data_IF_914189888042
#
_entry.id   IF_914189888042
#
_cell.length_a   1.000
_cell.length_b   1.000
_cell.length_c   1.000
_cell.angle_alpha   90.00
_cell.angle_beta   90.00
_cell.angle_gamma   90.00
#
_symmetry.space_group_name_H-M   'P 1'
#
loop_
_entity.id
_entity.type
_entity.pdbx_description
1 polymer ?
#
# COMPACT_ATOMS: atom_id res chain seq x y z
N UNK A 1 24.47 -22.34 1.08
CA UNK A 1 24.96 -20.85 0.27
C UNK A 1 25.61 -19.85 1.23
N UNK A 2 26.63 -19.27 1.50
CA UNK A 2 27.24 -18.64 2.42
C UNK A 2 27.11 -17.32 1.80
N UNK A 3 27.09 -16.05 2.23
CA UNK A 3 27.09 -14.77 1.60
C UNK A 3 28.50 -14.63 2.34
N UNK A 4 29.47 -14.34 1.70
CA UNK A 4 31.20 -13.78 2.30
C UNK A 4 31.16 -12.41 1.97
N UNK A 5 31.59 -11.81 3.12
CA UNK A 5 31.13 -10.55 3.20
C UNK A 5 32.98 -9.97 3.65
N UNK A 6 33.42 -9.34 2.41
CA UNK A 6 35.15 -9.08 2.77
C UNK A 6 35.89 -7.95 3.42
N UNK A 7 34.61 -7.19 3.33
CA UNK A 7 34.63 -5.76 3.83
C UNK A 7 35.09 -5.90 4.85
N UNK A 8 36.11 -5.48 5.90
CA UNK A 8 36.04 -5.57 7.34
C UNK A 8 35.53 -4.37 8.16
N UNK A 9 34.73 -3.38 7.88
CA UNK A 9 34.07 -2.66 8.25
C UNK A 9 32.46 -3.26 8.62
N UNK A 10 32.32 -4.06 7.26
CA UNK A 10 30.84 -4.49 7.42
C UNK A 10 31.28 -5.57 8.54
N UNK A 11 31.80 -6.46 8.54
CA UNK A 11 32.30 -7.61 9.34
C UNK A 11 32.36 -6.93 11.00
N UNK A 12 32.60 -5.71 11.18
CA UNK A 12 32.47 -5.16 12.62
C UNK A 12 31.37 -5.24 13.19
N UNK A 13 30.37 -4.25 11.83
CA UNK A 13 29.23 -4.13 12.33
C UNK A 13 28.71 -4.87 12.42
N UNK A 14 28.49 -5.81 11.58
CA UNK A 14 27.89 -7.13 12.28
C UNK A 14 27.80 -7.82 12.78
N UNK A 15 29.24 -8.18 13.76
CA UNK A 15 29.78 -8.42 14.81
C UNK A 15 29.18 -7.90 16.20
N UNK A 16 29.19 -6.60 16.15
CA UNK A 16 28.26 -5.12 16.72
C UNK A 16 27.00 -5.60 17.09
N UNK A 17 26.72 -5.60 15.97
CA UNK A 17 25.05 -6.12 16.03
C UNK A 17 24.53 -7.13 16.51
N UNK A 18 25.12 -8.24 16.29
CA UNK A 18 24.85 -9.17 16.87
C UNK A 18 25.36 -9.82 18.13
N UNK A 19 26.14 -8.69 18.64
CA UNK A 19 26.85 -8.74 20.12
C UNK A 19 25.16 -8.01 21.10
N UNK A 20 24.37 -7.17 20.34
CA UNK A 20 23.41 -5.96 20.72
C UNK A 20 22.35 -6.54 20.82
N UNK A 21 21.88 -7.63 19.75
CA UNK A 21 20.24 -8.42 19.68
C UNK A 21 20.56 -9.72 20.21
N UNK A 22 21.81 -10.53 20.54
CA UNK A 22 22.23 -11.72 21.03
C UNK A 22 21.79 -12.53 20.03
N UNK A 23 21.63 -12.41 18.66
CA UNK A 23 21.50 -12.71 17.35
C UNK A 23 22.77 -13.57 17.12
N UNK A 24 22.59 -14.45 16.42
CA UNK A 24 24.07 -14.73 15.44
C UNK A 24 24.12 -13.76 14.00
N UNK A 25 25.06 -14.11 13.98
CA UNK A 25 25.85 -13.13 13.19
C UNK A 25 24.76 -13.15 11.80
N UNK A 26 24.29 -14.33 11.28
CA UNK A 26 24.00 -14.77 10.03
C UNK A 26 22.54 -13.85 10.10
N UNK A 27 21.66 -14.22 11.57
CA UNK A 27 20.49 -14.24 11.49
C UNK A 27 20.17 -12.67 12.11
N UNK A 28 20.68 -11.59 12.39
CA UNK A 28 21.51 -10.45 12.85
C UNK A 28 20.78 -9.45 11.09
N UNK A 29 22.16 -10.04 10.48
CA UNK A 29 21.83 -9.94 8.79
C UNK A 29 20.78 -10.42 8.04
N UNK A 30 20.12 -11.48 8.65
CA UNK A 30 18.42 -11.70 7.57
C UNK A 30 17.42 -10.90 8.12
N UNK A 31 17.22 -10.44 9.64
CA UNK A 31 16.53 -9.84 9.89
C UNK A 31 17.00 -8.46 9.65
N UNK A 32 17.97 -7.77 9.42
CA UNK A 32 18.36 -6.47 9.12
C UNK A 32 17.66 -6.19 7.77
N UNK A 33 18.69 -7.30 6.73
CA UNK A 33 18.12 -7.10 5.52
C UNK A 33 16.30 -7.45 5.26
N UNK A 34 15.99 -7.64 5.82
CA UNK A 34 14.10 -7.99 5.84
C UNK A 34 13.70 -7.15 6.24
N UNK A 35 14.03 -6.45 7.04
CA UNK A 35 13.06 -5.25 7.85
C UNK A 35 13.07 -3.85 6.72
N UNK A 36 14.54 -4.00 6.22
CA UNK A 36 15.00 -2.78 5.05
C UNK A 36 13.94 -2.99 3.88
N UNK A 37 13.57 -4.34 3.41
CA UNK A 37 12.88 -5.16 2.12
C UNK A 37 11.45 -4.00 2.56
N UNK A 38 11.27 -4.80 3.84
CA UNK A 38 9.46 -4.39 4.42
C UNK A 38 9.22 -2.74 4.39
N UNK A 39 10.28 -2.27 4.44
CA UNK A 39 10.44 -0.76 4.24
C UNK A 39 10.42 -0.15 2.39
N UNK A 40 11.14 -0.78 2.44
CA UNK A 40 11.54 -0.36 1.05
C UNK A 40 9.79 -1.08 0.29
N UNK A 41 9.45 -1.66 0.29
CA UNK A 41 7.81 -2.31 0.10
C UNK A 41 6.80 -1.71 0.14
N UNK A 42 7.07 -0.90 1.06
CA UNK A 42 5.68 0.02 1.90
C UNK A 42 6.13 1.43 1.28
N UNK A 43 7.43 1.89 1.20
CA UNK A 43 7.03 3.08 0.55
C UNK A 43 6.36 2.85 -1.31
N UNK A 44 7.40 1.93 -1.99
CA UNK A 44 6.66 1.34 -2.96
C UNK A 44 5.38 1.57 -3.28
N UNK A 45 4.50 0.69 -2.07
CA UNK A 45 3.33 0.68 -2.14
C UNK A 45 2.41 2.19 -1.60
N UNK A 46 2.83 3.00 -1.36
CA UNK A 46 2.58 4.40 -0.75
C UNK A 46 2.63 5.20 -2.09
N UNK A 47 3.80 5.03 -2.64
CA UNK A 47 4.18 6.17 -3.82
C UNK A 47 2.67 5.69 -4.95
N UNK A 48 2.67 4.11 -4.89
CA UNK A 48 1.96 3.74 -6.29
C UNK A 48 0.21 3.59 -6.03
N UNK A 49 0.28 3.77 -4.66
CA UNK A 49 -1.28 4.06 -4.24
C UNK A 49 -1.48 5.56 -4.18
N UNK A 50 -0.69 6.21 -4.33
CA UNK A 50 -0.98 8.02 -4.31
C UNK A 50 -0.90 7.96 -6.09
N UNK A 51 -0.12 7.70 -6.73
CA UNK A 51 -0.27 7.39 -8.18
C UNK A 51 -1.46 6.70 -9.12
N UNK A 52 -2.16 6.22 -8.37
CA UNK A 52 -3.75 5.61 -8.95
C UNK A 52 -4.79 6.39 -8.55
N UNK A 53 -4.14 7.25 -7.07
CA UNK A 53 -5.27 7.69 -6.72
C UNK A 53 -5.72 9.79 -7.49
N UNK A 54 -4.16 9.93 -7.91
CA UNK A 54 -3.76 11.34 -8.62
C UNK A 54 -4.92 10.88 -10.12
N UNK A 55 -4.38 9.81 -10.69
CA UNK A 55 -4.82 9.52 -12.03
C UNK A 55 -6.74 9.49 -12.01
N UNK A 56 -7.25 9.03 -11.08
CA UNK A 56 -8.75 8.80 -10.31
C UNK A 56 -9.23 10.03 -10.34
N UNK A 57 -8.52 11.03 -9.29
CA UNK A 57 -9.13 12.42 -9.17
C UNK A 57 -8.88 13.13 -10.79
N UNK A 58 -8.44 13.04 -11.64
CA UNK A 58 -8.32 13.44 -12.90
C UNK A 58 -9.62 13.27 -13.70
N UNK A 59 -9.86 11.88 -13.72
CA UNK A 59 -10.92 11.08 -14.41
C UNK A 59 -11.76 11.98 -13.55
N UNK A 60 -12.25 11.69 -12.54
CA UNK A 60 -13.25 12.26 -11.67
C UNK A 60 -13.52 14.31 -11.86
N UNK A 61 -12.58 14.68 -11.99
CA UNK A 61 -12.64 16.39 -12.46
C UNK A 61 -13.08 16.29 -13.71
N UNK A 62 -13.05 15.48 -14.42
CA UNK A 62 -12.84 16.01 -15.80
C UNK A 62 -14.86 15.01 -16.46
N UNK A 63 -15.32 14.32 -15.58
CA UNK A 63 -16.91 13.88 -15.49
C UNK A 63 -17.86 14.99 -15.29
N UNK A 64 -17.51 16.58 -15.14
CA UNK A 64 -18.40 17.56 -15.18
C UNK A 64 -19.30 17.98 -14.68
N UNK A 65 -19.99 16.97 -14.04
CA UNK A 65 -21.33 17.32 -12.96
C UNK A 65 -21.16 16.41 -11.43
N UNK A 66 -21.25 16.95 -11.01
CA UNK A 66 -21.35 16.13 -9.41
C UNK A 66 -22.92 14.91 -9.75
N UNK A 67 -23.03 13.62 -9.58
CA UNK A 67 -24.48 12.94 -9.92
C UNK A 67 -24.96 13.26 -8.34
N UNK A 68 -26.15 13.59 -8.84
CA UNK A 68 -27.02 13.69 -7.12
C UNK A 68 -27.38 12.23 -6.81
N UNK A 69 -26.75 11.97 -5.99
CA UNK A 69 -27.17 10.39 -5.15
C UNK A 69 -28.06 10.20 -4.58
N UNK A 70 -29.23 11.19 -4.61
CA UNK A 70 -30.68 10.86 -3.77
C UNK A 70 -30.85 10.71 -5.62
N UNK A 71 -30.85 11.37 -6.56
CA UNK A 71 -31.89 11.25 -7.98
C UNK A 71 -31.47 9.62 -8.78
N UNK A 72 -29.98 9.67 -7.96
CA UNK A 72 -29.37 8.10 -8.77
C UNK A 72 -29.33 6.72 -7.82
N UNK A 73 -29.83 7.29 -6.64
CA UNK A 73 -30.21 5.48 -6.07
C UNK A 73 -31.57 5.85 -5.19
N UNK A 74 -32.34 6.64 -5.44
CA UNK A 74 -33.94 7.03 -5.13
C UNK A 74 -34.86 7.64 -6.42
N UNK A 75 -34.39 7.22 -7.27
CA UNK A 75 -36.03 7.12 -8.17
C UNK A 75 -37.44 7.31 -7.55
N UNK A 76 -38.07 8.00 -7.70
CA UNK A 76 -39.20 7.88 -7.26
C UNK A 76 -39.79 7.26 -8.24
N UNK A 77 -40.43 5.92 -8.00
CA UNK A 77 -41.36 5.12 -8.80
C UNK A 77 -42.59 6.08 -8.62
N UNK A 78 -42.53 6.06 -8.91
CA UNK A 78 -44.76 6.89 -9.36
C UNK A 78 -45.04 5.60 -8.95
N UNK A 79 -46.14 5.76 -7.44
CA UNK A 79 -46.79 4.28 -7.43
C UNK A 79 -47.95 4.79 -7.92
N UNK A 80 -48.47 5.41 -8.55
CA UNK A 80 -49.68 5.64 -9.43
C UNK A 80 -50.45 4.85 -10.32
N UNK A 81 -49.61 4.18 -11.45
CA UNK A 81 -49.14 3.34 -12.53
C UNK A 81 -50.18 1.89 -11.79
N UNK A 82 -50.28 1.47 -10.34
CA UNK A 82 -50.96 0.41 -10.23
C UNK A 82 -52.23 0.67 -10.28
N UNK A 83 -53.02 1.64 -9.86
CA UNK A 83 -54.43 1.72 -9.84
C UNK A 83 -55.29 1.40 -11.20
N UNK A 84 -54.54 1.12 -11.97
CA UNK A 84 -55.80 1.29 -13.66
C UNK A 84 -55.65 -0.35 -13.99
N UNK A 85 -56.42 -1.09 -13.14
CA UNK A 85 -56.32 -2.28 -13.56
C UNK A 85 -58.10 -2.52 -13.08
N UNK A 86 -58.59 -2.48 -13.34
CA UNK A 86 -60.17 -2.89 -13.23
C UNK A 86 -60.82 -2.81 -14.81
#
# INVERSE_FOLDING_TARGET
MALNIEDPVVHDRVKRLAELTGESPAQAVATSVEERLVRLRQEDLAVRLLAIGKRAAERMRDTGKPVDHGELLYYERDASSVLDGS
#
